data_IF_051201282585
#
_entry.id   IF_051201282585
#
_cell.length_a   1.000
_cell.length_b   1.000
_cell.length_c   1.000
_cell.angle_alpha   90.00
_cell.angle_beta   90.00
_cell.angle_gamma   90.00
#
_symmetry.space_group_name_H-M   'P 1'
#
loop_
_entity.id
_entity.type
_entity.pdbx_description
1 polymer ?
#
# COMPACT_ATOMS: atom_id res chain seq x y z
N UNK A 1 -15.84 -9.11 8.06
CA UNK A 1 -14.76 -8.28 8.24
C UNK A 1 -13.70 -7.78 7.05
N UNK A 2 -14.52 -6.18 6.90
CA UNK A 2 -13.34 -5.46 5.80
C UNK A 2 -12.01 -5.36 6.45
N UNK A 3 -11.07 -5.68 6.40
CA UNK A 3 -9.82 -4.95 6.84
C UNK A 3 -9.27 -3.58 5.98
N UNK A 4 -9.58 -2.63 7.12
CA UNK A 4 -9.34 -1.50 5.88
C UNK A 4 -7.15 -1.06 6.48
N UNK A 5 -6.53 -1.75 6.53
CA UNK A 5 -5.66 -1.58 7.36
C UNK A 5 -4.55 -3.45 7.37
N UNK A 6 -3.53 -3.07 7.43
CA UNK A 6 -2.68 -4.20 7.48
C UNK A 6 -0.81 -3.64 7.98
N UNK A 7 -0.84 -4.80 8.82
CA UNK A 7 1.27 -4.16 9.61
C UNK A 7 2.08 -5.01 9.21
N UNK A 8 3.02 -4.40 8.57
CA UNK A 8 4.35 -5.25 7.94
C UNK A 8 4.84 -6.41 9.23
N UNK A 9 5.04 -7.14 8.67
CA UNK A 9 5.67 -8.21 9.78
C UNK A 9 7.09 -8.12 10.89
N UNK A 10 7.63 -6.51 11.12
CA UNK A 10 8.42 -6.00 11.75
C UNK A 10 7.51 -5.36 12.23
N UNK A 11 6.03 -5.28 11.89
CA UNK A 11 5.47 -4.16 12.93
C UNK A 11 5.91 -2.57 12.93
N UNK A 12 6.90 -2.23 11.79
CA UNK A 12 7.25 -0.74 11.60
C UNK A 12 6.31 0.27 10.98
N UNK A 13 5.62 -0.71 10.20
CA UNK A 13 4.74 -0.17 9.09
C UNK A 13 3.09 -0.60 9.08
N UNK A 14 1.90 0.34 9.07
CA UNK A 14 0.88 0.15 8.44
C UNK A 14 0.24 0.59 7.37
N UNK A 15 -0.05 -0.02 6.13
CA UNK A 15 -0.72 0.51 5.31
C UNK A 15 -2.16 0.00 5.43
N UNK A 16 -2.96 1.63 5.27
CA UNK A 16 -3.93 2.14 5.44
C UNK A 16 -4.77 2.33 4.27
N UNK A 17 -6.21 2.23 4.42
CA UNK A 17 -7.18 2.07 2.75
C UNK A 17 -8.49 3.25 3.76
N UNK A 18 -9.48 3.48 2.78
CA UNK A 18 -10.94 4.37 2.79
C UNK A 18 -10.80 5.59 2.99
N UNK A 19 -9.41 6.14 2.62
CA UNK A 19 -9.51 7.33 2.10
C UNK A 19 -10.16 8.13 0.96
N UNK A 20 -11.14 8.95 1.08
CA UNK A 20 -12.20 9.59 0.11
C UNK A 20 -11.37 10.52 -1.58
N UNK A 21 -9.63 10.52 -0.84
CA UNK A 21 -9.06 11.10 -1.82
C UNK A 21 -8.53 9.52 -3.09
N UNK A 22 -9.05 8.54 -3.00
CA UNK A 22 -8.44 7.03 -3.66
C UNK A 22 -7.18 6.59 -3.54
N UNK A 23 -6.38 7.06 -2.34
CA UNK A 23 -5.34 6.75 -2.05
C UNK A 23 -5.56 5.80 -0.82
N UNK A 24 -4.63 5.21 -0.59
CA UNK A 24 -4.06 4.30 0.36
C UNK A 24 -2.21 4.69 0.99
N UNK A 25 -2.49 4.49 2.38
CA UNK A 25 -1.12 5.55 2.82
C UNK A 25 -0.20 3.98 3.56
N UNK A 26 1.15 4.38 3.73
CA UNK A 26 1.77 3.80 4.80
C UNK A 26 2.33 5.01 5.53
N UNK A 27 2.47 4.16 6.84
CA UNK A 27 2.86 5.07 8.29
C UNK A 27 3.98 4.50 8.55
N UNK A 28 4.38 5.18 9.37
CA UNK A 28 5.60 4.73 10.28
C UNK A 28 5.39 4.85 11.69
N UNK A 29 5.43 3.54 12.15
CA UNK A 29 4.76 3.08 13.68
C UNK A 29 5.67 3.79 14.88
N UNK A 30 7.00 4.26 14.84
CA UNK A 30 7.83 4.43 15.31
C UNK A 30 7.82 6.10 15.56
N UNK A 31 7.42 6.77 14.24
CA UNK A 31 7.43 8.99 14.69
C UNK A 31 6.09 9.26 13.87
N UNK A 32 5.01 7.55 13.92
CA UNK A 32 3.87 8.12 13.50
C UNK A 32 3.42 8.79 12.81
N UNK A 33 4.31 9.11 11.70
CA UNK A 33 3.91 9.68 10.52
C UNK A 33 3.60 8.97 8.98
N UNK A 34 3.19 9.92 8.07
CA UNK A 34 2.87 8.91 6.99
C UNK A 34 3.87 9.30 5.94
N UNK A 35 4.48 8.62 5.39
CA UNK A 35 5.45 7.78 4.91
C UNK A 35 5.14 7.81 3.10
N UNK A 36 4.30 7.40 3.18
CA UNK A 36 4.08 7.62 1.49
C UNK A 36 2.45 7.52 1.39
N UNK A 37 2.11 8.45 0.81
CA UNK A 37 0.85 8.40 -0.04
C UNK A 37 0.47 7.95 -1.62
N UNK A 38 -0.22 6.46 -2.08
CA UNK A 38 0.03 5.92 -2.72
C UNK A 38 -1.28 5.90 -3.76
N UNK A 39 -1.25 6.48 -5.06
CA UNK A 39 -2.57 6.48 -6.00
C UNK A 39 -2.68 5.71 -6.81
N UNK A 40 -3.81 5.48 -7.51
CA UNK A 40 -3.26 4.24 -8.50
C UNK A 40 -4.51 3.79 -8.94
N UNK A 41 -5.73 3.72 -8.16
CA UNK A 41 -7.58 3.21 -8.56
C UNK A 41 -7.92 4.65 -8.75
N UNK A 42 -9.14 4.12 -9.72
CA UNK A 42 -10.04 5.45 -10.17
C UNK A 42 -10.86 5.71 -9.08
N UNK A 43 -11.23 5.27 -7.78
CA UNK A 43 -12.09 5.42 -6.82
C UNK A 43 -11.59 5.06 -5.37
N UNK A 44 -12.54 4.96 -4.54
CA UNK A 44 -11.93 4.82 -2.98
C UNK A 44 -11.51 3.44 -2.71
N UNK A 45 -10.43 3.03 -2.37
CA UNK A 45 -9.60 1.85 -1.90
C UNK A 45 -10.06 1.17 -0.47
N UNK A 46 -10.91 -0.19 -0.83
CA UNK A 46 -11.91 -0.44 0.34
C UNK A 46 -11.31 -1.66 0.62
N UNK A 47 -10.03 -2.27 0.84
CA UNK A 47 -9.65 -3.03 1.14
C UNK A 47 -8.49 -3.26 0.64
N UNK A 48 -7.13 -3.85 1.83
CA UNK A 48 -5.68 -4.22 1.71
C UNK A 48 -5.46 -5.69 2.31
N UNK A 49 -4.61 -6.38 1.49
CA UNK A 49 -4.34 -7.59 2.48
C UNK A 49 -2.53 -7.79 1.93
N UNK A 50 -1.68 -8.47 2.12
CA UNK A 50 -0.53 -8.53 2.22
C UNK A 50 -0.37 -10.73 2.20
N UNK A 51 0.44 -10.69 1.22
CA UNK A 51 1.62 -12.01 0.89
C UNK A 51 2.07 -11.92 2.32
N UNK A 52 2.96 -13.43 2.46
CA UNK A 52 3.83 -13.80 3.01
C UNK A 52 4.86 -13.28 2.87
N UNK A 53 6.29 -12.87 3.27
CA UNK A 53 7.31 -11.97 3.71
C UNK A 53 8.43 -13.06 2.81
N UNK A 54 9.43 -12.63 2.15
CA UNK A 54 10.29 -13.50 1.76
C UNK A 54 11.70 -13.55 2.84
N UNK A 55 12.16 -14.10 2.79
CA UNK A 55 14.06 -13.82 3.49
C UNK A 55 14.37 -11.81 3.73
N UNK A 56 13.98 -11.75 2.30
CA UNK A 56 14.97 -10.42 2.34
C UNK A 56 13.84 -9.22 2.70
N UNK A 57 12.48 -9.52 3.43
CA UNK A 57 11.39 -8.68 4.17
C UNK A 57 10.63 -8.23 3.00
N UNK A 58 10.43 -8.32 1.78
CA UNK A 58 9.15 -8.11 0.72
C UNK A 58 8.39 -9.13 0.46
N UNK A 59 7.16 -8.65 0.08
CA UNK A 59 6.31 -9.19 -0.40
C UNK A 59 5.62 -7.99 -1.23
N UNK A 60 4.17 -9.06 -1.30
CA UNK A 60 3.69 -8.51 -2.55
C UNK A 60 2.25 -7.61 -1.71
N UNK A 61 1.29 -6.64 -1.74
CA UNK A 61 0.42 -5.94 -1.58
C UNK A 61 -0.83 -6.24 -2.13
N UNK A 62 -2.15 -6.20 -2.18
CA UNK A 62 -3.35 -6.35 -3.27
C UNK A 62 -3.99 -5.31 -2.54
N UNK A 63 -4.45 -4.33 -3.04
CA UNK A 63 -5.69 -3.52 -3.03
C UNK A 63 -6.76 -3.51 -3.39
N UNK A 64 -7.86 -3.43 -3.14
CA UNK A 64 -9.41 -3.39 -4.09
C UNK A 64 -10.12 -2.46 -3.77
N UNK A 65 -11.12 -1.76 -4.82
CA UNK A 65 -11.35 -0.11 -4.85
C UNK A 65 -12.75 -0.59 -5.51
N UNK A 66 -13.88 0.44 -5.13
CA UNK A 66 -15.21 0.71 -5.23
C UNK A 66 -15.14 1.19 -7.42
N UNK A 67 -13.96 1.13 -8.12
CA UNK A 67 -13.66 1.23 -9.27
C UNK A 67 -13.64 -0.15 -9.95
N UNK A 68 -13.78 -1.56 -9.01
CA UNK A 68 -13.92 -2.57 -9.75
C UNK A 68 -13.05 -3.50 -10.13
N UNK A 69 -11.70 -2.96 -9.79
CA UNK A 69 -10.41 -3.16 -10.00
C UNK A 69 -9.60 -3.89 -8.76
N UNK A 70 -8.44 -4.49 -8.68
CA UNK A 70 -7.43 -4.90 -7.72
C UNK A 70 -6.32 -4.25 -8.32
N UNK A 71 -5.57 -3.55 -7.70
CA UNK A 71 -3.91 -3.20 -8.31
C UNK A 71 -3.07 -3.93 -6.91
N UNK A 72 -1.45 -4.55 -7.29
CA UNK A 72 -0.76 -5.07 -6.94
C UNK A 72 0.38 -4.47 -6.94
N UNK A 73 0.84 -3.91 -5.50
CA UNK A 73 2.35 -3.82 -4.95
C UNK A 73 3.34 -4.33 -4.62
N UNK A 74 4.26 -3.87 -4.83
CA UNK A 74 5.47 -4.49 -3.84
C UNK A 74 6.11 -3.50 -2.68
N UNK A 75 6.07 -4.62 -1.97
CA UNK A 75 6.97 -4.02 -0.85
C UNK A 75 7.82 -4.12 -0.84
N UNK A 76 9.30 -3.29 -0.68
CA UNK A 76 10.84 -3.47 0.03
C UNK A 76 10.66 -2.99 1.06
N UNK A 77 10.98 -4.30 1.82
CA UNK A 77 11.17 -4.47 3.66
C UNK A 77 12.48 -3.30 3.73
N UNK A 78 13.63 -3.62 2.95
CA UNK A 78 14.67 -2.65 3.45
C UNK A 78 14.42 -1.43 3.29
N UNK A 79 13.66 -0.77 2.60
CA UNK A 79 13.48 0.70 2.16
C UNK A 79 12.36 1.23 3.34
N UNK A 80 11.54 -0.01 3.78
CA UNK A 80 10.25 0.64 4.33
C UNK A 80 9.52 1.30 3.70
N UNK A 81 9.19 0.91 2.40
CA UNK A 81 8.58 1.52 1.03
C UNK A 81 8.06 0.74 0.05
N UNK A 82 6.44 0.91 -0.69
CA UNK A 82 6.46 0.36 -1.40
C UNK A 82 7.14 0.71 -2.77
N UNK A 83 7.78 -0.30 -3.38
CA UNK A 83 8.62 0.47 -4.34
C UNK A 83 7.54 -0.16 -6.09
N UNK A 84 7.83 1.18 -6.70
CA UNK A 84 6.89 0.56 -8.22
C UNK A 84 7.66 -0.11 -8.83
N UNK A 85 7.10 -0.70 -9.77
CA UNK A 85 7.74 -1.70 -10.85
C UNK A 85 7.81 -0.61 -11.79
N UNK A 86 8.74 -0.42 -12.46
CA UNK A 86 9.67 0.20 -13.38
C UNK A 86 8.33 0.80 -14.78
N UNK A 87 6.97 1.71 -14.24
CA UNK A 87 6.54 1.82 -15.36
C UNK A 87 6.68 3.93 -15.62
N UNK A 88 7.69 4.15 -16.12
CA UNK A 88 8.27 5.41 -16.43
C UNK A 88 6.79 5.98 -17.35
N UNK A 89 6.40 7.16 -16.44
CA UNK A 89 5.77 8.19 -17.11
C UNK A 89 3.81 7.38 -16.74
N UNK A 90 2.94 7.94 -15.27
CA UNK A 90 1.86 8.53 -16.08
C UNK A 90 1.74 9.71 -15.28
N UNK A 91 1.93 10.68 -16.56
CA UNK A 91 1.72 12.25 -16.46
C UNK A 91 -0.08 11.85 -16.62
N UNK A 92 -0.68 12.39 -15.49
CA UNK A 92 -1.83 13.00 -15.26
C UNK A 92 -1.89 14.35 -15.09
N UNK A 93 -1.72 15.46 -16.32
CA UNK A 93 -2.23 16.75 -16.49
C UNK A 93 -3.61 17.19 -15.31
#
# INVERSE_FOLDING_TARGET
RHQSFVVTADNRYIISTGYWDKSFRVQNTDIANITQVLYGHFDIVTCVCRSEVSISGNCFLATGSRDCTVCIWIWNGTKGAIVDREYPNQGYS
#
